data_IF_849661829409
#
_entry.id   IF_849661829409
#
_cell.length_a   1.000
_cell.length_b   1.000
_cell.length_c   1.000
_cell.angle_alpha   90.00
_cell.angle_beta   90.00
_cell.angle_gamma   90.00
#
_symmetry.space_group_name_H-M   'P 1'
#
loop_
_entity.id
_entity.type
_entity.pdbx_description
1 polymer ?
#
# COMPACT_ATOMS: atom_id res chain seq x y z
N UNK A 1 -7.19 18.42 -15.27
CA UNK A 1 -6.71 18.00 -14.01
C UNK A 1 -8.33 17.62 -13.77
N UNK A 2 -9.07 16.45 -13.23
CA UNK A 2 -9.96 15.30 -12.98
C UNK A 2 -10.94 16.29 -11.76
N UNK A 3 -12.20 16.35 -11.77
CA UNK A 3 -12.64 17.59 -11.41
C UNK A 3 -12.87 16.73 -9.82
N UNK A 4 -12.58 18.37 -8.98
CA UNK A 4 -12.64 17.61 -7.28
C UNK A 4 -13.81 17.36 -6.68
N UNK A 5 -15.02 17.12 -7.41
CA UNK A 5 -16.32 16.70 -7.39
C UNK A 5 -16.47 15.12 -6.93
N UNK A 6 -15.07 14.61 -7.70
CA UNK A 6 -15.05 13.19 -7.27
C UNK A 6 -14.42 12.50 -6.51
N UNK A 7 -13.60 13.15 -5.81
CA UNK A 7 -12.76 12.99 -4.51
C UNK A 7 -13.70 13.12 -3.77
N UNK A 8 -14.83 13.85 -3.12
CA UNK A 8 -15.81 14.12 -2.53
C UNK A 8 -16.25 12.28 -2.02
N UNK A 9 -16.43 12.06 -3.27
CA UNK A 9 -17.71 10.33 -3.76
C UNK A 9 -16.75 9.33 -2.55
N UNK A 10 -15.63 9.16 -2.96
CA UNK A 10 -14.42 8.49 -2.00
C UNK A 10 -14.25 8.65 -1.17
N UNK A 11 -14.75 9.55 -0.32
CA UNK A 11 -13.96 10.48 1.23
C UNK A 11 -15.58 9.73 2.14
N UNK A 12 -16.47 9.55 1.61
CA UNK A 12 -17.78 8.94 2.37
C UNK A 12 -17.07 7.41 3.06
N UNK A 13 -17.08 7.38 4.21
CA UNK A 13 -17.21 6.66 5.13
C UNK A 13 -17.82 4.95 4.44
N UNK A 14 -19.10 5.26 3.69
CA UNK A 14 -19.37 3.84 2.90
C UNK A 14 -18.52 3.46 2.23
N UNK A 15 -17.79 4.29 1.75
CA UNK A 15 -16.55 3.41 0.37
C UNK A 15 -15.63 2.63 1.25
N UNK A 16 -14.89 2.92 2.19
CA UNK A 16 -13.58 2.09 2.72
C UNK A 16 -14.93 0.85 3.46
N UNK A 17 -15.62 1.13 4.65
CA UNK A 17 -16.31 0.09 5.13
C UNK A 17 -16.56 -1.61 4.59
N UNK A 18 -18.01 -0.81 3.19
CA UNK A 18 -17.66 -1.36 1.95
C UNK A 18 -17.15 -2.62 1.47
N UNK A 19 -15.78 -1.95 1.33
CA UNK A 19 -14.85 -2.15 0.72
C UNK A 19 -13.94 -3.11 1.36
N UNK A 20 -13.78 -2.47 2.76
CA UNK A 20 -12.96 -3.37 3.75
C UNK A 20 -14.14 -5.22 4.00
N UNK A 21 -15.37 -4.90 3.88
CA UNK A 21 -16.44 -5.61 4.15
C UNK A 21 -16.07 -6.76 2.90
N UNK A 22 -16.16 -6.64 2.12
CA UNK A 22 -15.79 -7.35 0.51
C UNK A 22 -14.65 -8.09 0.58
N UNK A 23 -13.23 -6.95 1.09
CA UNK A 23 -12.24 -7.85 1.19
C UNK A 23 -11.83 -8.55 2.26
N UNK A 24 -12.16 -8.61 3.49
CA UNK A 24 -12.69 -9.94 4.57
C UNK A 24 -13.40 -10.80 4.17
N UNK A 25 -14.66 -10.35 3.90
CA UNK A 25 -15.36 -11.26 2.98
C UNK A 25 -14.85 -12.54 2.29
N UNK A 26 -14.15 -11.65 1.05
CA UNK A 26 -13.42 -12.47 -0.02
C UNK A 26 -12.10 -13.27 0.62
N UNK A 27 -11.04 -12.65 1.19
CA UNK A 27 -10.26 -13.25 2.14
C UNK A 27 -11.23 -14.79 2.98
N UNK A 28 -12.06 -14.69 3.45
CA UNK A 28 -12.72 -15.79 4.28
C UNK A 28 -13.40 -16.67 2.89
N UNK A 29 -13.76 -16.68 2.45
CA UNK A 29 -14.45 -17.03 0.81
C UNK A 29 -13.20 -18.46 0.09
N UNK A 30 -11.92 -17.39 -0.07
CA UNK A 30 -10.82 -17.86 -0.75
C UNK A 30 -10.02 -18.19 -0.11
N UNK A 31 -9.59 -18.45 1.32
CA UNK A 31 -8.51 -19.10 2.06
C UNK A 31 -8.34 -20.61 2.03
N UNK A 32 -7.71 -20.81 1.40
CA UNK A 32 -7.51 -22.37 1.65
C UNK A 32 -7.52 -23.23 2.46
N UNK A 33 -8.04 -24.28 2.81
CA UNK A 33 -8.05 -25.51 3.58
C UNK A 33 -6.91 -25.80 4.09
N UNK A 34 -6.34 -25.68 5.43
CA UNK A 34 -4.90 -26.22 6.26
C UNK A 34 -4.15 -27.48 5.59
N UNK A 35 -4.85 -28.20 5.24
CA UNK A 35 -4.47 -29.68 4.09
C UNK A 35 -3.79 -29.31 2.62
N UNK A 36 -4.67 -28.39 1.97
CA UNK A 36 -4.21 -27.45 0.81
C UNK A 36 -2.56 -26.86 0.62
N UNK A 37 -2.99 -26.37 1.71
CA UNK A 37 -1.74 -25.33 2.04
C UNK A 37 -0.37 -26.37 2.61
N UNK A 38 -0.43 -27.39 3.14
CA UNK A 38 0.63 -28.22 3.74
C UNK A 38 1.15 -29.49 1.98
N UNK A 39 0.13 -29.25 1.24
CA UNK A 39 0.51 -30.06 0.07
C UNK A 39 1.54 -28.92 -0.86
N UNK A 40 0.90 -27.99 -0.40
CA UNK A 40 1.65 -26.87 -1.71
C UNK A 40 3.28 -26.10 -0.95
N UNK A 41 2.99 -26.79 0.67
CA UNK A 41 4.26 -26.17 1.27
C UNK A 41 5.32 -27.39 1.37
N UNK A 42 4.91 -28.76 0.48
CA UNK A 42 6.35 -30.18 0.85
C UNK A 42 7.16 -29.10 -1.04
N UNK A 43 8.23 -29.65 -0.69
CA UNK A 43 9.38 -29.75 -2.11
C UNK A 43 8.69 -29.87 -3.29
N UNK A 44 9.08 -29.32 -4.50
CA UNK A 44 8.15 -29.79 -5.62
C UNK A 44 9.26 -30.53 -6.30
N UNK A 45 8.70 -31.86 -6.37
CA UNK A 45 9.29 -32.88 -7.40
C UNK A 45 9.42 -32.72 -8.77
N UNK A 46 10.07 -33.62 -9.31
CA UNK A 46 9.93 -33.74 -11.07
C UNK A 46 8.44 -34.28 -11.23
N UNK A 47 7.95 -34.72 -10.54
CA UNK A 47 6.23 -35.07 -11.09
C UNK A 47 5.74 -33.93 -11.68
N UNK A 48 6.07 -32.89 -10.54
CA UNK A 48 4.98 -31.20 -10.35
C UNK A 48 5.39 -30.64 -11.31
N UNK A 49 5.38 -30.39 -12.60
CA UNK A 49 5.99 -29.64 -13.38
C UNK A 49 4.92 -28.67 -14.26
N UNK A 50 3.69 -29.10 -13.42
CA UNK A 50 2.34 -27.94 -13.87
C UNK A 50 2.31 -27.18 -13.12
N UNK A 51 2.47 -27.91 -11.88
CA UNK A 51 2.87 -27.25 -10.30
C UNK A 51 3.69 -25.82 -10.95
N UNK A 52 4.96 -26.09 -10.91
CA UNK A 52 6.10 -25.40 -11.31
C UNK A 52 6.11 -24.18 -12.43
N UNK A 53 5.24 -24.68 -13.13
CA UNK A 53 4.49 -23.18 -14.61
C UNK A 53 3.60 -22.81 -13.15
N UNK A 54 2.91 -23.27 -13.02
CA UNK A 54 2.07 -22.42 -12.41
C UNK A 54 2.39 -21.63 -11.54
N UNK A 55 3.11 -21.79 -10.81
CA UNK A 55 3.89 -20.64 -9.57
C UNK A 55 5.31 -19.86 -10.39
N UNK A 56 5.92 -20.31 -11.38
CA UNK A 56 6.57 -19.13 -11.73
C UNK A 56 5.65 -17.95 -12.75
N UNK A 57 4.26 -18.11 -12.93
CA UNK A 57 3.14 -17.43 -13.43
C UNK A 57 2.54 -16.42 -12.50
N UNK A 58 2.85 -17.17 -10.83
CA UNK A 58 2.04 -16.48 -9.82
C UNK A 58 3.35 -15.27 -9.29
N UNK A 59 4.59 -15.76 -9.24
CA UNK A 59 5.74 -14.92 -9.51
C UNK A 59 5.88 -14.14 -10.29
N UNK A 60 5.66 -14.06 -11.97
CA UNK A 60 5.86 -13.18 -12.60
C UNK A 60 4.81 -12.13 -12.00
N UNK A 61 3.22 -12.58 -11.79
CA UNK A 61 2.34 -11.41 -11.20
C UNK A 61 2.66 -10.59 -9.88
N UNK A 62 3.07 -11.25 -9.19
CA UNK A 62 3.97 -10.32 -7.77
C UNK A 62 4.96 -9.90 -8.08
N UNK A 63 5.95 -10.37 -8.96
CA UNK A 63 6.98 -8.81 -9.35
C UNK A 63 6.25 -7.85 -9.90
N UNK A 64 5.47 -8.04 -11.00
CA UNK A 64 4.79 -7.03 -11.88
C UNK A 64 3.61 -5.87 -11.08
N UNK A 65 3.16 -6.77 -10.21
CA UNK A 65 2.22 -6.14 -8.91
C UNK A 65 3.50 -4.97 -8.03
N UNK A 66 4.51 -5.92 -7.37
CA UNK A 66 5.12 -4.65 -6.62
C UNK A 66 5.93 -3.79 -7.87
N UNK A 67 6.16 -3.85 -9.03
CA UNK A 67 6.82 -3.09 -9.83
C UNK A 67 5.96 -2.20 -9.99
N UNK A 68 4.64 -2.12 -10.30
CA UNK A 68 3.92 -0.79 -10.34
C UNK A 68 3.48 -0.11 -9.13
N UNK A 69 3.35 -0.59 -8.31
CA UNK A 69 3.24 -0.02 -6.69
C UNK A 69 4.97 0.69 -6.36
N UNK A 70 5.38 0.16 -6.95
CA UNK A 70 7.11 1.01 -6.44
C UNK A 70 7.18 1.83 -7.73
N UNK A 71 6.88 2.10 -9.29
CA UNK A 71 6.66 3.11 -10.27
C UNK A 71 5.44 4.20 -9.32
N UNK A 72 4.43 4.14 -8.90
CA UNK A 72 3.38 4.99 -8.39
C UNK A 72 3.76 5.65 -7.31
N UNK A 73 4.09 4.95 -6.11
CA UNK A 73 5.28 5.22 -4.74
C UNK A 73 5.58 6.47 -5.36
N UNK A 74 6.45 6.13 -6.53
CA UNK A 74 8.11 6.89 -6.82
C UNK A 74 7.36 8.40 -7.95
N UNK A 75 6.19 8.29 -8.11
CA UNK A 75 5.58 9.02 -8.62
C UNK A 75 4.99 9.94 -8.23
N UNK A 76 3.94 9.46 -7.26
CA UNK A 76 3.51 10.20 -6.02
C UNK A 76 4.44 10.80 -5.06
N UNK A 77 5.71 10.55 -4.72
CA UNK A 77 6.69 11.23 -3.94
C UNK A 77 7.25 12.30 -4.96
N UNK A 78 7.69 12.15 -6.27
CA UNK A 78 8.04 13.14 -7.15
C UNK A 78 7.21 14.54 -7.26
N UNK A 79 5.73 14.01 -6.95
CA UNK A 79 4.66 15.15 -7.26
C UNK A 79 4.64 15.87 -5.81
N UNK A 80 4.68 15.39 -4.88
CA UNK A 80 4.00 15.69 -3.56
C UNK A 80 5.32 16.28 -2.95
N UNK A 81 6.57 15.69 -2.64
CA UNK A 81 7.76 16.17 -2.55
C UNK A 81 8.33 18.01 -2.10
N UNK A 82 8.17 18.09 -3.30
CA UNK A 82 8.34 19.32 -3.22
C UNK A 82 6.80 20.19 -2.75
N UNK A 83 6.11 20.03 -2.77
CA UNK A 83 5.18 20.79 -2.71
C UNK A 83 4.74 20.89 -1.04
N UNK A 84 5.38 19.90 -0.32
CA UNK A 84 5.55 19.64 1.29
C UNK A 84 6.86 20.53 1.18
N UNK A 85 7.94 20.32 0.66
CA UNK A 85 9.21 21.14 1.15
C UNK A 85 9.25 22.74 1.07
N UNK A 86 8.24 23.41 0.07
CA UNK A 86 8.23 24.49 0.30
C UNK A 86 6.99 24.71 1.36
N UNK A 87 6.40 24.05 1.75
CA UNK A 87 5.33 24.38 2.46
C UNK A 87 6.42 24.40 3.93
N UNK A 88 7.12 23.66 4.58
CA UNK A 88 7.79 23.22 5.67
C UNK A 88 9.04 24.42 5.59
N UNK A 89 9.40 24.98 3.98
CA UNK A 89 10.18 26.33 4.22
C UNK A 89 9.65 27.21 4.50
N UNK A 90 8.45 27.66 4.34
CA UNK A 90 7.29 28.50 4.48
C UNK A 90 6.72 28.83 5.96
N UNK A 91 6.37 27.88 6.37
CA UNK A 91 5.74 27.85 7.77
C UNK A 91 6.61 26.89 9.01
N UNK A 92 7.63 26.80 8.44
CA UNK A 92 8.19 25.54 9.50
C UNK A 92 7.59 24.60 9.84
N UNK A 93 8.02 23.61 10.47
CA UNK A 93 7.40 22.06 10.44
C UNK A 93 6.31 22.32 11.88
N UNK A 94 6.76 22.77 12.51
CA UNK A 94 5.48 23.36 13.83
C UNK A 94 4.79 23.80 13.43
N UNK A 95 4.70 24.82 12.64
CA UNK A 95 2.98 25.22 12.35
C UNK A 95 2.36 25.09 11.08
N UNK A 96 3.25 24.53 9.73
CA UNK A 96 2.78 23.74 8.99
C UNK A 96 1.97 22.22 9.69
N UNK A 97 2.16 21.88 10.74
CA UNK A 97 1.43 20.70 11.84
C UNK A 97 0.19 21.17 11.89
N UNK A 98 0.28 22.53 12.33
CA UNK A 98 -1.18 23.50 13.14
C UNK A 98 -1.98 24.20 12.32
N UNK A 99 -1.12 25.26 11.46
CA UNK A 99 -1.97 26.16 10.18
C UNK A 99 -3.35 25.10 9.50
N UNK A 100 -4.48 25.64 9.60
CA UNK A 100 -5.42 25.32 9.01
C UNK A 100 -5.26 25.69 7.10
N UNK A 101 -4.29 26.57 6.50
CA UNK A 101 -4.07 25.87 5.18
C UNK A 101 -3.83 24.35 4.21
N UNK A 102 -3.94 23.54 5.09
CA UNK A 102 -3.59 21.92 4.87
C UNK A 102 -5.05 22.09 3.86
N UNK A 103 -6.02 22.54 4.23
CA UNK A 103 -7.25 22.44 3.83
C UNK A 103 -6.95 22.79 2.42
N UNK A 104 -6.56 24.12 2.09
CA UNK A 104 -6.10 24.51 0.98
C UNK A 104 -5.71 23.46 0.16
N UNK A 105 -4.70 23.18 0.37
CA UNK A 105 -3.73 22.12 -0.53
C UNK A 105 -4.64 20.75 -1.27
N UNK A 106 -6.16 20.59 -0.17
CA UNK A 106 -6.42 19.44 -1.15
C UNK A 106 -7.29 19.61 -2.30
N UNK A 107 -7.84 21.32 -2.42
CA UNK A 107 -8.05 21.56 -3.95
C UNK A 107 -7.16 21.68 -5.01
N UNK A 108 -5.80 21.52 -4.88
CA UNK A 108 -4.54 21.26 -5.64
C UNK A 108 -3.89 20.30 -6.22
N UNK A 109 -2.73 20.24 -6.71
CA UNK A 109 -1.92 18.72 -7.02
C UNK A 109 -1.86 17.82 -5.71
N UNK A 110 -1.50 18.71 -4.69
CA UNK A 110 -0.89 17.63 -3.73
C UNK A 110 -2.41 16.69 -3.32
N UNK A 111 -3.77 16.99 -3.01
CA UNK A 111 -4.82 16.34 -3.06
C UNK A 111 -5.01 15.61 -3.68
N UNK A 112 -4.81 15.76 -5.14
CA UNK A 112 -5.41 14.85 -6.37
C UNK A 112 -4.33 13.55 -6.10
N UNK A 113 -2.73 13.77 -5.69
CA UNK A 113 -2.05 12.54 -5.25
C UNK A 113 -2.06 11.68 -3.74
N UNK A 114 -3.01 12.64 -2.55
CA UNK A 114 -2.71 12.21 -1.97
C UNK A 114 -4.31 11.18 -1.73
N UNK A 115 -5.22 11.21 -2.71
CA UNK A 115 -6.19 11.02 -2.71
C UNK A 115 -6.24 9.51 -3.78
N UNK A 116 -5.38 9.71 -5.11
CA UNK A 116 -4.69 8.66 -5.60
C UNK A 116 -4.01 7.45 -4.69
N UNK A 117 -3.08 8.01 -3.76
CA UNK A 117 -2.33 7.67 -3.17
C UNK A 117 -3.20 6.84 -1.80
N UNK A 118 -4.62 7.22 -1.50
CA UNK A 118 -5.65 6.52 -0.71
C UNK A 118 -6.28 5.68 -1.13
N UNK A 119 -6.41 5.66 -2.71
CA UNK A 119 -7.05 4.43 -3.84
C UNK A 119 -6.08 3.34 -3.81
N UNK A 120 -4.56 3.67 -3.77
CA UNK A 120 -3.73 2.62 -3.66
C UNK A 120 -3.84 1.35 -2.45
N UNK A 121 -4.51 2.07 -1.68
CA UNK A 121 -4.33 0.97 -0.50
C UNK A 121 -5.50 -0.29 -0.65
N UNK A 122 -6.78 0.21 -0.99
CA UNK A 122 -7.45 -0.74 -2.11
C UNK A 122 -6.72 -1.76 -2.86
N UNK A 123 -5.75 -1.18 -4.03
CA UNK A 123 -4.97 -1.96 -4.76
C UNK A 123 -4.36 -2.76 -4.22
N UNK A 124 -4.30 -2.27 -3.14
CA UNK A 124 -2.87 -3.56 -1.97
C UNK A 124 -3.97 -4.63 -1.79
N UNK A 125 -4.92 -4.95 -1.49
CA UNK A 125 -5.56 -6.31 -1.52
C UNK A 125 -5.21 -7.29 -2.69
N UNK A 126 -4.92 -6.61 -3.46
CA UNK A 126 -4.01 -7.75 -4.44
C UNK A 126 -2.99 -8.70 -4.09
N UNK A 127 -2.39 -7.97 -2.98
CA UNK A 127 -1.21 -8.80 -2.24
C UNK A 127 -1.93 -10.06 -2.02
N UNK A 128 -2.58 -9.94 -1.13
CA UNK A 128 -3.64 -11.06 -0.12
C UNK A 128 -4.41 -12.25 -1.39
N UNK A 129 -4.95 -11.40 -2.34
CA UNK A 129 -5.30 -11.96 -3.18
C UNK A 129 -4.31 -13.05 -3.73
N UNK A 130 -2.89 -12.87 -4.32
CA UNK A 130 -2.36 -13.53 -4.66
C UNK A 130 -1.30 -14.73 -4.23
N UNK A 131 -1.32 -14.37 -2.71
CA UNK A 131 -0.87 -15.19 -1.76
C UNK A 131 -2.05 -16.39 -1.77
N UNK A 132 -3.32 -15.76 -1.61
CA UNK A 132 -4.54 -17.25 -2.11
C UNK A 132 -4.24 -17.69 -2.98
N UNK A 133 -4.10 -16.77 -4.41
CA UNK A 133 -3.78 -17.98 -5.40
C UNK A 133 -2.64 -18.81 -5.43
N UNK A 134 -1.86 -18.70 -4.75
CA UNK A 134 -0.74 -19.48 -4.91
C UNK A 134 -0.80 -20.83 -3.74
N UNK A 135 -2.39 -20.63 -3.22
CA UNK A 135 -2.26 -21.85 -2.59
C UNK A 135 -2.17 -21.92 -0.69
N UNK A 136 -1.61 -20.64 -0.30
CA UNK A 136 -1.52 -20.30 0.34
C UNK A 136 -2.45 -19.49 1.76
N UNK A 137 -2.35 -19.24 3.13
CA UNK A 137 -2.81 -18.52 3.48
C UNK A 137 -2.17 -17.12 4.17
N UNK A 138 -3.15 -16.24 3.57
CA UNK A 138 -2.91 -15.13 4.20
C UNK A 138 -2.12 -14.89 5.99
N UNK A 139 -1.15 -13.85 6.05
CA UNK A 139 -0.80 -13.71 7.58
C UNK A 139 -1.84 -12.74 8.24
N UNK A 140 -2.22 -13.07 9.29
CA UNK A 140 -3.08 -12.18 10.22
C UNK A 140 -2.63 -10.76 10.42
N UNK A 141 -0.71 -10.85 10.30
CA UNK A 141 0.10 -9.39 10.13
C UNK A 141 -0.54 -8.61 9.20
N UNK A 142 -0.85 -9.80 7.85
CA UNK A 142 -0.68 -8.66 6.41
C UNK A 142 -2.57 -8.64 6.76
N UNK A 143 -3.16 -8.92 6.70
CA UNK A 143 -5.24 -8.63 6.66
C UNK A 143 -5.43 -7.58 7.54
N UNK A 144 -4.25 -7.91 8.83
CA UNK A 144 -4.98 -6.39 9.66
C UNK A 144 -3.90 -5.48 9.26
N UNK A 145 -2.75 -5.17 8.85
CA UNK A 145 -2.10 -4.19 8.23
C UNK A 145 -2.85 -3.19 7.08
N UNK A 146 -3.28 -4.02 5.78
CA UNK A 146 -3.89 -4.04 4.94
C UNK A 146 -5.50 -2.71 5.30
N UNK A 147 -6.30 -3.75 6.49
CA UNK A 147 -7.44 -3.17 6.84
C UNK A 147 -7.22 -2.00 7.37
N UNK A 148 -6.37 -1.66 7.85
CA UNK A 148 -5.89 -0.60 9.31
C UNK A 148 -5.17 0.34 8.13
N UNK A 149 -4.58 0.08 7.29
CA UNK A 149 -3.94 0.89 6.22
C UNK A 149 -4.78 1.91 5.50
N UNK A 150 -5.91 1.18 4.94
CA UNK A 150 -7.09 1.97 4.73
C UNK A 150 -7.91 2.50 5.43
N UNK A 151 -8.00 1.85 6.61
CA UNK A 151 -9.05 2.95 7.42
C UNK A 151 -7.90 3.99 8.13
N UNK A 152 -6.93 4.11 8.18
CA UNK A 152 -6.26 4.92 8.80
C UNK A 152 -5.72 6.13 7.78
N UNK A 153 -5.51 5.77 6.90
CA UNK A 153 -5.45 6.71 5.39
C UNK A 153 -7.01 7.42 5.34
N UNK A 154 -8.26 6.74 5.27
CA UNK A 154 -9.66 6.98 5.33
C UNK A 154 -9.65 8.63 6.40
N UNK A 155 -9.20 8.37 7.65
CA UNK A 155 -8.67 8.99 8.57
C UNK A 155 -8.00 10.14 8.47
N UNK A 156 -7.03 9.89 7.75
CA UNK A 156 -5.81 10.54 7.52
C UNK A 156 -6.67 12.13 6.62
N UNK A 157 -7.44 11.72 5.43
CA UNK A 157 -8.27 12.29 4.50
C UNK A 157 -8.74 13.87 5.78
N UNK A 158 -9.66 13.77 7.05
CA UNK A 158 -10.46 14.11 7.81
C UNK A 158 -9.54 15.52 8.52
N UNK A 159 -8.69 13.86 9.31
CA UNK A 159 -7.89 14.79 10.41
C UNK A 159 -6.09 15.47 9.99
N UNK A 160 -6.05 16.32 10.71
CA UNK A 160 -4.44 17.25 9.97
C UNK A 160 -3.52 16.07 10.70
N UNK A 161 -3.71 15.29 10.86
CA UNK A 161 -2.86 14.14 11.23
C UNK A 161 -1.89 13.24 9.55
N UNK A 162 -2.10 14.23 8.32
CA UNK A 162 -2.12 14.01 7.42
C UNK A 162 -0.53 14.81 6.89
N UNK A 163 0.18 15.10 7.50
CA UNK A 163 1.65 15.21 7.67
C UNK A 163 2.32 14.24 7.91
N UNK A 164 1.82 13.55 8.87
CA UNK A 164 2.67 12.16 9.30
C UNK A 164 2.59 10.65 8.31
N UNK A 165 1.33 11.13 7.31
CA UNK A 165 1.31 10.20 6.01
C UNK A 165 2.27 11.07 5.41
N UNK A 166 2.34 12.24 4.75
CA UNK A 166 2.96 12.71 3.80
C UNK A 166 4.89 12.50 4.38
N UNK A 167 4.73 12.56 5.48
CA UNK A 167 6.61 12.38 5.93
C UNK A 167 6.47 10.87 5.95
N UNK A 168 5.65 9.81 6.48
CA UNK A 168 5.86 8.49 6.59
C UNK A 168 6.02 8.11 4.61
N UNK A 169 4.91 8.68 3.46
CA UNK A 169 5.56 8.38 2.18
C UNK A 169 6.76 9.09 1.84
N UNK A 170 7.14 10.83 1.83
CA UNK A 170 8.28 11.13 1.49
C UNK A 170 9.84 10.77 2.42
N UNK A 171 9.72 10.59 3.26
CA UNK A 171 10.80 9.81 4.41
C UNK A 171 11.52 8.60 3.79
N UNK A 172 9.93 8.03 3.52
CA UNK A 172 10.56 6.45 2.88
C UNK A 172 11.33 6.13 1.46
N UNK A 173 11.16 7.36 0.75
CA UNK A 173 12.07 7.59 -0.62
C UNK A 173 13.16 8.28 -0.15
N UNK A 174 13.49 9.31 0.56
CA UNK A 174 14.43 10.17 0.88
C UNK A 174 15.89 9.04 1.82
N UNK A 175 15.28 8.18 2.42
CA UNK A 175 16.14 7.17 3.56
C UNK A 175 16.61 6.09 2.68
N UNK A 176 16.18 5.51 1.69
CA UNK A 176 16.68 4.80 0.71
C UNK A 176 17.92 5.33 -0.37
N UNK A 177 18.07 6.41 0.05
CA UNK A 177 19.13 6.88 -1.10
C UNK A 177 20.29 7.46 -0.05
N UNK A 178 20.16 8.02 0.68
CA UNK A 178 21.15 8.24 1.65
C UNK A 178 21.75 7.31 2.96
N UNK A 179 20.93 6.35 3.46
CA UNK A 179 21.79 5.51 4.55
C UNK A 179 21.33 4.03 4.79
N UNK A 180 22.23 3.15 4.27
CA UNK A 180 22.31 1.83 4.30
C UNK A 180 22.34 1.58 6.08
N UNK A 181 21.16 1.75 6.55
CA UNK A 181 20.99 1.98 8.15
C UNK A 181 19.81 0.84 8.37
N UNK A 182 19.60 -0.22 8.82
CA UNK A 182 18.76 -1.00 9.53
C UNK A 182 17.89 -0.34 10.63
N UNK A 183 17.32 0.69 10.20
CA UNK A 183 16.59 0.65 10.82
C UNK A 183 14.43 1.10 10.50
N UNK A 184 14.12 -0.09 10.66
CA UNK A 184 12.83 -0.81 11.05
C UNK A 184 11.48 1.03 11.05
N UNK A 185 11.46 1.14 10.21
CA UNK A 185 9.67 1.01 9.26
C UNK A 185 9.94 2.14 7.85
N UNK A 186 10.49 1.51 6.44
CA UNK A 186 10.54 1.79 5.47
C UNK A 186 9.32 1.42 4.35
N UNK A 187 8.38 1.81 4.23
CA UNK A 187 7.24 1.46 3.22
C UNK A 187 8.02 1.14 2.17
N UNK A 188 9.20 1.80 1.63
CA UNK A 188 9.65 1.58 0.15
C UNK A 188 9.94 0.23 0.25
N UNK A 189 10.79 -0.14 1.11
CA UNK A 189 11.59 -1.44 1.31
C UNK A 189 10.89 -2.56 1.27
N UNK A 190 9.37 -2.83 2.18
CA UNK A 190 8.58 -3.68 2.31
C UNK A 190 8.57 -4.65 0.55
N UNK A 191 8.45 -4.20 -0.11
CA UNK A 191 8.42 -5.38 -1.57
C UNK A 191 10.03 -6.21 -2.07
N UNK A 192 10.92 -5.24 -1.06
CA UNK A 192 12.05 -6.13 -1.61
C UNK A 192 11.99 -6.77 -0.35
N UNK A 193 11.98 -6.87 1.05
CA UNK A 193 11.64 -8.42 1.91
C UNK A 193 10.44 -8.67 1.53
N UNK A 194 9.71 -8.71 1.27
CA UNK A 194 8.59 -9.90 0.48
C UNK A 194 9.04 -10.59 -0.30
N UNK A 195 10.09 -10.48 -1.52
CA UNK A 195 10.61 -11.46 -2.84
C UNK A 195 11.61 -12.14 -1.43
N UNK A 196 12.27 -11.65 -0.50
CA UNK A 196 13.00 -12.85 0.31
C UNK A 196 12.44 -13.59 1.26
N UNK A 197 11.06 -13.50 1.76
CA UNK A 197 10.48 -13.76 2.29
C UNK A 197 9.63 -15.36 1.47
N UNK A 198 9.56 -14.91 0.43
CA UNK A 198 8.49 -16.01 -0.46
C UNK A 198 9.30 -16.47 -1.44
N UNK A 199 10.56 -16.44 -1.45
CA UNK A 199 11.40 -17.43 -2.27
C UNK A 199 12.58 -18.47 -1.23
N UNK A 200 12.26 -18.50 -0.16
CA UNK A 200 12.72 -19.15 0.99
C UNK A 200 11.34 -20.25 1.15
#
# INVERSE_FOLDING_TARGET
MPNIKTFVVYRKFRYPFWGLILYLFSVRLFQPKEETVKKVEQPITRSDSGRDKRLGKTESLMFLHNMLLCIFSFLTCANTLPIVYDLFKTYGVGASLTNGEFEKLYDGPYGYWSHLFYLSKFYEFVDTWIVILRGKRPLFLQVYHHTGAVLGMWLSMFYFAFLSVSITQNLGCVFSYYYKVDLWLSFCCWYAFFIFIFLK
#
